data_IF_146723302296
#
_entry.id   IF_146723302296
#
_cell.length_a   1.000
_cell.length_b   1.000
_cell.length_c   1.000
_cell.angle_alpha   90.00
_cell.angle_beta   90.00
_cell.angle_gamma   90.00
#
_symmetry.space_group_name_H-M   'P 1'
#
loop_
_entity.id
_entity.type
_entity.pdbx_description
1 polymer ?
#
# COMPACT_ATOMS: atom_id res chain seq x y z
N UNK A 1 17.17 -1.82 -23.38
CA UNK A 1 18.59 -2.07 -22.59
C UNK A 1 18.72 -2.81 -21.26
N UNK A 2 18.84 -3.82 -21.29
CA UNK A 2 19.89 -4.88 -20.27
C UNK A 2 20.46 -4.19 -19.59
N UNK A 3 21.10 -4.01 -18.16
CA UNK A 3 22.01 -2.87 -17.79
C UNK A 3 23.30 -3.71 -17.27
N UNK A 4 24.64 -3.19 -18.24
CA UNK A 4 25.53 -3.91 -18.03
C UNK A 4 26.58 -3.59 -16.88
N UNK A 5 26.96 -4.21 -16.17
CA UNK A 5 27.85 -4.18 -14.85
C UNK A 5 29.11 -3.33 -15.80
N UNK A 6 29.87 -2.79 -14.98
CA UNK A 6 31.24 -2.22 -15.24
C UNK A 6 32.15 -2.60 -13.69
N UNK A 7 33.27 -3.12 -14.56
CA UNK A 7 34.32 -3.73 -13.50
C UNK A 7 35.47 -3.28 -13.38
N UNK A 8 35.98 -2.75 -12.39
CA UNK A 8 37.35 -1.97 -12.26
C UNK A 8 37.75 -2.93 -11.69
N UNK A 9 39.34 -3.13 -12.24
CA UNK A 9 40.04 -3.74 -12.03
C UNK A 9 40.86 -4.00 -10.27
N UNK A 10 41.10 -4.91 -9.99
CA UNK A 10 42.03 -4.70 -8.55
C UNK A 10 40.89 -4.34 -7.39
N UNK A 11 39.06 -4.00 -7.54
CA UNK A 11 38.10 -3.84 -6.32
C UNK A 11 37.04 -4.37 -6.89
N UNK A 12 36.64 -5.31 -6.22
CA UNK A 12 35.43 -6.01 -5.97
C UNK A 12 34.22 -4.93 -5.75
N UNK A 13 33.98 -3.65 -6.36
CA UNK A 13 32.72 -2.50 -6.49
C UNK A 13 31.84 -3.03 -7.34
N UNK A 14 30.98 -3.40 -7.05
CA UNK A 14 30.26 -3.79 -8.26
C UNK A 14 29.38 -2.28 -8.65
N UNK A 15 29.49 -1.22 -9.55
CA UNK A 15 28.42 -0.06 -9.85
C UNK A 15 27.64 -0.43 -10.46
N UNK A 16 26.21 0.06 -10.11
CA UNK A 16 25.16 -0.19 -11.07
C UNK A 16 24.80 1.18 -11.57
N UNK A 17 25.33 1.65 -13.05
CA UNK A 17 25.03 3.00 -13.60
C UNK A 17 24.21 2.95 -14.13
N UNK A 18 22.77 2.30 -13.46
CA UNK A 18 21.45 2.86 -14.16
C UNK A 18 20.64 3.54 -13.29
N UNK A 19 20.93 4.76 -12.30
CA UNK A 19 19.98 5.18 -11.52
C UNK A 19 18.78 6.21 -12.27
N UNK A 20 18.41 5.94 -13.34
CA UNK A 20 17.34 6.49 -14.32
C UNK A 20 16.55 5.25 -14.71
N UNK A 21 16.83 3.73 -14.58
CA UNK A 21 15.14 3.06 -14.60
C UNK A 21 14.30 2.30 -13.68
N UNK A 22 13.65 4.30 -12.41
CA UNK A 22 12.60 4.15 -12.60
C UNK A 22 11.83 4.98 -13.33
N UNK A 23 11.30 4.23 -14.57
CA UNK A 23 10.67 5.34 -15.10
C UNK A 23 9.21 6.30 -13.87
N UNK A 24 9.23 7.16 -13.89
CA UNK A 24 8.37 8.25 -13.25
C UNK A 24 7.38 7.17 -13.13
N UNK A 25 6.77 6.56 -11.98
CA UNK A 25 5.19 5.55 -12.14
C UNK A 25 4.40 6.73 -12.40
N UNK A 26 4.05 6.62 -13.77
CA UNK A 26 2.93 8.13 -14.02
C UNK A 26 1.39 7.77 -12.91
N UNK A 27 1.56 6.90 -12.36
CA UNK A 27 0.05 6.02 -11.46
C UNK A 27 0.87 6.24 -10.47
N UNK A 28 -0.51 7.10 -9.25
CA UNK A 28 -0.47 7.43 -7.75
C UNK A 28 -1.78 6.82 -7.20
N UNK A 29 -1.79 5.79 -6.55
CA UNK A 29 -2.95 5.62 -6.03
C UNK A 29 -2.82 6.22 -4.44
N UNK A 30 -4.53 6.70 -3.89
CA UNK A 30 -4.88 7.54 -3.01
C UNK A 30 -5.54 6.81 -2.23
N UNK A 31 -5.75 6.11 -1.32
CA UNK A 31 -6.96 5.42 -0.58
C UNK A 31 -7.21 5.31 0.70
N UNK A 32 -7.92 5.08 1.50
CA UNK A 32 -8.51 5.33 2.78
C UNK A 32 -9.28 3.97 2.68
N UNK A 33 -9.45 3.18 4.25
CA UNK A 33 -9.88 2.16 4.94
C UNK A 33 -10.59 2.79 6.51
N UNK A 34 -12.17 2.32 6.06
CA UNK A 34 -12.78 2.62 7.13
C UNK A 34 -12.79 1.58 7.95
N UNK A 35 -12.97 1.62 9.72
CA UNK A 35 -13.35 0.33 10.60
C UNK A 35 -14.26 0.79 11.05
N UNK A 36 -15.02 0.14 11.87
CA UNK A 36 -15.69 -0.38 13.06
C UNK A 36 -14.58 -0.83 14.27
N UNK A 37 -15.00 0.09 15.45
CA UNK A 37 -14.25 -0.66 16.79
C UNK A 37 -15.08 -1.26 17.62
N UNK A 38 -15.23 -2.35 17.74
CA UNK A 38 -15.64 -2.89 18.82
C UNK A 38 -15.44 -3.35 19.92
N UNK A 39 -15.47 -2.87 21.36
CA UNK A 39 -15.12 -3.42 22.70
C UNK A 39 -15.04 -5.45 23.02
N UNK A 40 -13.63 -5.15 22.92
CA UNK A 40 -13.93 -7.03 23.61
C UNK A 40 -14.24 -7.10 24.88
N UNK A 41 -15.31 -7.80 25.57
CA UNK A 41 -15.52 -8.21 26.73
C UNK A 41 -14.63 -9.41 27.23
N UNK A 42 -14.21 -9.21 28.56
CA UNK A 42 -13.38 -10.31 29.19
C UNK A 42 -13.54 -11.80 29.09
N UNK A 43 -15.28 -12.48 28.53
CA UNK A 43 -15.08 -13.79 28.19
C UNK A 43 -14.97 -14.81 26.81
N UNK A 44 -14.17 -13.65 25.55
CA UNK A 44 -14.03 -14.04 24.90
C UNK A 44 -12.18 -14.19 25.16
N UNK A 45 -11.54 -14.17 25.87
CA UNK A 45 -9.97 -14.06 25.89
C UNK A 45 -9.98 -15.34 26.89
N UNK A 46 -10.10 -16.59 26.61
CA UNK A 46 -9.70 -17.84 27.56
C UNK A 46 -8.34 -18.14 27.10
N UNK A 47 -7.77 -17.37 26.05
CA UNK A 47 -6.48 -17.73 25.73
C UNK A 47 -5.54 -16.31 26.79
N UNK A 48 -4.38 -16.83 27.73
CA UNK A 48 -3.75 -16.46 28.24
C UNK A 48 -2.48 -15.83 27.73
N UNK A 49 -2.56 -15.05 26.51
CA UNK A 49 -1.33 -14.14 25.65
C UNK A 49 -0.84 -12.64 26.17
N UNK A 50 0.37 -12.75 26.23
CA UNK A 50 1.10 -11.66 27.09
C UNK A 50 0.26 -10.28 26.68
N UNK A 51 -0.68 -9.75 25.95
CA UNK A 51 -1.25 -8.83 25.65
C UNK A 51 -2.69 -9.01 25.72
N UNK A 52 -3.10 -7.97 25.91
CA UNK A 52 -4.77 -7.75 26.16
C UNK A 52 -5.49 -7.61 24.69
N UNK A 53 -6.33 -7.63 24.59
CA UNK A 53 -7.27 -7.90 23.50
C UNK A 53 -7.94 -7.23 23.37
N UNK A 54 -7.96 -5.67 24.10
CA UNK A 54 -9.09 -4.18 24.32
C UNK A 54 -10.50 -4.43 23.38
N UNK A 55 -9.75 -4.37 21.88
CA UNK A 55 -10.82 -4.03 21.03
C UNK A 55 -10.40 -4.83 19.53
N UNK A 56 -11.55 -5.00 18.89
CA UNK A 56 -11.82 -5.62 17.52
C UNK A 56 -12.08 -4.79 16.34
N UNK A 57 -11.32 -4.71 15.07
CA UNK A 57 -11.71 -3.70 14.35
C UNK A 57 -12.34 -4.30 13.06
N UNK A 58 -13.62 -3.90 12.65
CA UNK A 58 -14.00 -4.75 11.77
C UNK A 58 -14.41 -3.69 10.58
N UNK A 59 -13.60 -3.88 9.09
CA UNK A 59 -13.59 -3.44 8.40
C UNK A 59 -15.17 -2.96 7.82
N UNK A 60 -15.58 -1.54 7.65
CA UNK A 60 -17.00 -1.12 6.79
C UNK A 60 -16.87 -0.30 5.79
N UNK A 61 -16.11 0.37 5.00
CA UNK A 61 -15.91 1.29 4.17
C UNK A 61 -13.95 1.22 3.42
N UNK A 62 -13.90 1.07 2.17
CA UNK A 62 -12.72 2.10 1.36
C UNK A 62 -13.25 2.72 0.59
N UNK A 63 -11.97 3.72 0.13
CA UNK A 63 -12.41 4.39 -1.15
C UNK A 63 -11.06 4.36 -1.60
N UNK A 64 -10.68 5.10 -2.87
CA UNK A 64 -9.66 4.89 -3.78
C UNK A 64 -9.74 5.96 -4.92
N UNK A 65 -8.39 6.35 -4.98
CA UNK A 65 -8.48 6.96 -6.55
C UNK A 65 -7.10 6.86 -7.15
N UNK A 66 -7.03 6.20 -8.35
CA UNK A 66 -6.16 6.55 -8.91
C UNK A 66 -5.74 7.58 -9.95
N UNK A 67 -4.79 7.93 -9.63
CA UNK A 67 -4.52 9.09 -10.71
C UNK A 67 -3.13 9.18 -11.52
N UNK A 68 -3.23 9.29 -12.84
CA UNK A 68 -2.38 9.35 -13.49
C UNK A 68 -1.90 10.79 -13.69
N UNK A 69 -0.52 10.92 -13.83
CA UNK A 69 0.18 12.29 -13.60
C UNK A 69 1.10 12.14 -14.65
N UNK A 70 0.83 13.31 -15.54
CA UNK A 70 1.93 13.53 -16.76
C UNK A 70 3.26 14.04 -16.44
N UNK A 71 4.11 14.20 -17.55
CA UNK A 71 5.29 15.15 -17.55
C UNK A 71 5.27 16.61 -17.11
N UNK A 72 4.30 17.34 -17.35
CA UNK A 72 3.55 18.59 -17.54
C UNK A 72 3.16 18.66 -15.92
N UNK A 73 3.05 17.64 -14.16
CA UNK A 73 2.06 17.96 -13.95
C UNK A 73 0.60 18.47 -13.26
N UNK A 74 0.19 17.86 -14.89
CA UNK A 74 -1.15 17.97 -15.17
C UNK A 74 -1.44 15.79 -14.72
N UNK A 75 -3.15 16.52 -14.15
CA UNK A 75 -3.18 15.08 -13.13
C UNK A 75 -4.62 14.72 -14.15
N UNK A 76 -4.87 13.20 -13.73
CA UNK A 76 -6.03 12.74 -14.75
C UNK A 76 -6.91 11.91 -13.65
N UNK A 77 -7.67 11.53 -12.78
CA UNK A 77 -8.16 10.67 -12.24
C UNK A 77 -8.92 9.32 -13.34
N UNK A 78 -7.91 8.36 -13.45
CA UNK A 78 -8.76 6.64 -14.28
C UNK A 78 -9.05 6.19 -13.41
N UNK A 79 -9.41 5.78 -12.50
CA UNK A 79 -10.21 4.92 -11.47
C UNK A 79 -10.25 5.36 -9.79
N UNK A 80 -11.38 5.49 -9.43
CA UNK A 80 -12.20 5.40 -8.10
C UNK A 80 -13.33 4.75 -7.67
N UNK A 81 -12.72 4.63 -6.47
CA UNK A 81 -14.64 3.80 -5.89
C UNK A 81 -14.24 4.17 -4.10
N UNK A 82 -15.65 3.62 -4.15
CA UNK A 82 -16.31 4.00 -2.81
C UNK A 82 -17.06 3.26 -2.31
N UNK A 83 -16.51 2.14 -1.54
CA UNK A 83 -17.63 1.13 -0.75
C UNK A 83 -17.95 1.51 0.35
N UNK A 84 -19.20 1.30 1.02
CA UNK A 84 -19.17 1.37 2.42
C UNK A 84 -20.39 0.50 2.73
N UNK A 85 -19.87 -0.94 3.55
CA UNK A 85 -20.92 -1.89 3.99
C UNK A 85 -19.85 -3.13 4.72
N UNK A 86 -20.92 -3.97 5.27
CA UNK A 86 -20.32 -5.13 5.67
C UNK A 86 -19.29 -6.23 5.31
N UNK A 87 -19.30 -6.31 3.80
CA UNK A 87 -18.41 -6.98 3.18
C UNK A 87 -17.38 -6.46 2.06
N UNK A 88 -16.78 -5.60 2.65
CA UNK A 88 -15.63 -4.31 2.42
C UNK A 88 -14.41 -5.21 2.35
N UNK A 89 -13.88 -6.00 2.61
CA UNK A 89 -12.79 -6.79 2.54
C UNK A 89 -12.97 -7.69 1.33
N UNK A 90 -14.01 -8.30 0.90
CA UNK A 90 -14.37 -9.22 0.14
C UNK A 90 -14.59 -8.14 -1.70
N UNK A 91 -14.89 -7.02 -1.44
CA UNK A 91 -15.56 -6.22 -2.51
C UNK A 91 -13.85 -5.02 -2.82
N UNK A 92 -12.62 -5.14 -2.38
CA UNK A 92 -11.71 -4.74 -2.32
C UNK A 92 -10.87 -5.20 -3.04
#
# INVERSE_FOLDING_TARGET
SLPTPVYQLGKSIKTFNNHKCMQPNPYRIIWDLESLTIKLTSEEDTQLTRTEKIQKHIPCGYSYVVIRMDGSYNYEIISHDLYRGPDELQRF
#
